data_IF_363503799778
#
_entry.id   IF_363503799778
#
_cell.length_a   1.000
_cell.length_b   1.000
_cell.length_c   1.000
_cell.angle_alpha   90.00
_cell.angle_beta   90.00
_cell.angle_gamma   90.00
#
_symmetry.space_group_name_H-M   'P 1'
#
loop_
_entity.id
_entity.type
_entity.pdbx_description
1 polymer ?
#
# COMPACT_ATOMS: atom_id res chain seq x y z
N UNK A 1 11.75 -1.04 36.79
CA UNK A 1 13.11 -0.89 37.22
C UNK A 1 13.43 -2.31 36.87
N UNK A 2 14.65 -2.58 36.83
CA UNK A 2 15.25 -3.61 36.51
C UNK A 2 15.54 -5.13 37.54
N UNK A 3 15.36 -6.16 37.56
CA UNK A 3 16.19 -6.96 38.13
C UNK A 3 17.59 -6.75 38.13
N UNK A 4 17.95 -5.80 39.64
CA UNK A 4 19.39 -5.59 40.01
C UNK A 4 20.61 -6.81 39.49
N UNK A 5 20.27 -8.18 40.04
CA UNK A 5 20.58 -9.36 39.69
C UNK A 5 21.25 -9.66 38.29
N UNK A 6 20.43 -9.50 37.29
CA UNK A 6 20.13 -9.86 36.05
C UNK A 6 20.66 -8.87 35.26
N UNK A 7 21.25 -7.57 35.62
CA UNK A 7 21.60 -6.52 35.27
C UNK A 7 22.99 -6.42 35.17
N UNK A 8 23.39 -6.67 37.24
CA UNK A 8 25.25 -6.92 37.53
C UNK A 8 25.32 -7.87 36.79
N UNK A 9 25.31 -9.00 36.55
CA UNK A 9 25.30 -10.42 35.78
C UNK A 9 25.54 -10.00 34.33
N UNK A 10 24.87 -9.23 33.83
CA UNK A 10 25.23 -8.83 32.35
C UNK A 10 26.28 -8.18 32.49
N UNK A 11 26.47 -7.31 33.47
CA UNK A 11 27.65 -6.67 33.43
C UNK A 11 28.95 -6.92 33.95
N UNK A 12 29.14 -8.60 34.05
CA UNK A 12 30.34 -9.33 34.51
C UNK A 12 30.66 -9.53 32.88
N UNK A 13 29.96 -9.36 31.94
CA UNK A 13 30.70 -9.50 30.46
C UNK A 13 29.68 -10.73 30.09
N UNK A 14 29.45 -10.61 28.80
CA UNK A 14 29.18 -11.39 27.64
C UNK A 14 29.07 -13.19 27.87
N UNK A 15 30.26 -13.32 28.33
CA UNK A 15 30.53 -15.19 28.91
C UNK A 15 30.20 -15.65 30.03
N UNK A 16 30.22 -14.79 30.18
CA UNK A 16 29.21 -15.17 32.40
C UNK A 16 28.03 -14.66 32.14
N UNK A 17 27.63 -14.25 30.95
CA UNK A 17 25.94 -13.71 30.89
C UNK A 17 25.37 -14.82 29.91
N UNK A 18 26.23 -15.30 29.36
CA UNK A 18 26.15 -16.36 28.14
C UNK A 18 26.11 -17.78 28.89
N UNK A 19 27.03 -17.95 29.75
CA UNK A 19 27.13 -19.28 31.05
C UNK A 19 25.90 -19.50 31.86
N UNK A 20 25.54 -18.47 32.46
CA UNK A 20 24.54 -18.00 33.55
C UNK A 20 23.14 -18.44 32.29
N UNK A 21 22.97 -18.03 31.24
CA UNK A 21 22.12 -18.53 30.07
C UNK A 21 21.61 -19.62 29.96
N UNK A 22 22.79 -20.19 29.89
CA UNK A 22 22.83 -21.66 29.92
C UNK A 22 22.58 -22.52 30.63
N UNK A 23 22.91 -22.32 32.09
CA UNK A 23 22.66 -23.16 33.05
C UNK A 23 21.21 -22.72 33.62
N UNK A 24 20.71 -21.56 33.09
CA UNK A 24 19.23 -20.72 33.67
C UNK A 24 18.15 -20.34 32.17
N UNK A 25 17.69 -21.65 31.33
CA UNK A 25 17.39 -21.21 30.10
C UNK A 25 15.71 -21.10 30.01
N UNK A 26 15.09 -21.38 31.54
CA UNK A 26 13.72 -20.96 31.59
C UNK A 26 14.01 -19.41 32.49
N UNK A 27 14.77 -19.15 32.67
CA UNK A 27 14.53 -17.44 33.35
C UNK A 27 14.18 -16.63 32.15
N UNK A 28 13.28 -15.47 32.28
CA UNK A 28 13.49 -14.15 31.60
C UNK A 28 13.94 -13.15 31.76
N UNK A 29 15.00 -12.55 30.95
CA UNK A 29 15.82 -11.59 31.88
C UNK A 29 14.95 -10.33 31.52
N UNK A 30 14.92 -9.58 33.18
CA UNK A 30 14.68 -9.00 33.48
C UNK A 30 15.45 -7.27 33.37
N UNK A 31 15.52 -6.34 31.84
CA UNK A 31 16.53 -5.59 31.71
C UNK A 31 15.64 -4.41 31.59
N UNK A 32 14.32 -4.13 32.17
CA UNK A 32 13.29 -3.52 32.20
C UNK A 32 13.96 -1.97 32.72
N UNK A 33 14.20 -0.93 31.38
CA UNK A 33 14.65 0.24 31.71
C UNK A 33 16.34 0.24 32.02
N UNK A 34 16.70 -0.71 31.80
CA UNK A 34 18.30 -0.87 32.56
C UNK A 34 19.52 0.04 31.94
N UNK A 35 20.18 0.62 32.39
CA UNK A 35 20.83 2.06 31.44
C UNK A 35 22.20 0.44 30.92
N UNK A 36 22.24 0.71 29.80
CA UNK A 36 23.43 -0.39 28.99
C UNK A 36 23.79 0.23 28.20
N UNK A 37 23.70 1.60 28.31
CA UNK A 37 24.34 2.79 26.98
C UNK A 37 26.45 2.16 26.97
N UNK A 38 26.68 2.28 25.77
CA UNK A 38 28.01 2.07 25.16
C UNK A 38 28.86 0.39 25.91
N UNK A 39 27.71 0.08 26.18
CA UNK A 39 28.06 -1.77 26.68
C UNK A 39 28.23 -2.98 25.44
N UNK A 40 29.44 -3.37 25.91
CA UNK A 40 29.58 -4.60 24.68
C UNK A 40 28.58 -5.87 25.07
N UNK A 41 27.95 -6.11 23.88
CA UNK A 41 26.64 -7.92 24.54
C UNK A 41 26.89 -7.91 22.77
N UNK A 42 27.68 -8.29 22.13
CA UNK A 42 28.19 -8.88 20.83
C UNK A 42 27.84 -10.14 21.54
N UNK A 43 27.05 -10.47 20.80
CA UNK A 43 27.11 -12.76 20.75
C UNK A 43 26.18 -13.23 22.19
N UNK A 44 25.44 -12.01 22.75
CA UNK A 44 24.93 -12.51 24.34
C UNK A 44 23.74 -12.74 23.89
N UNK A 45 23.18 -13.97 24.78
CA UNK A 45 22.08 -14.30 24.74
C UNK A 45 21.03 -13.90 25.78
N UNK A 46 20.38 -12.55 24.57
CA UNK A 46 19.36 -11.70 25.41
C UNK A 46 17.88 -12.84 25.01
N UNK A 47 17.72 -13.71 24.39
CA UNK A 47 16.57 -14.63 24.16
C UNK A 47 15.38 -14.28 24.90
N UNK A 48 14.23 -13.95 24.70
CA UNK A 48 12.82 -13.22 25.34
C UNK A 48 13.05 -12.50 27.05
N UNK A 49 14.41 -11.50 26.41
CA UNK A 49 15.08 -10.50 27.68
C UNK A 49 13.73 -9.31 27.51
N UNK A 50 13.51 -8.65 28.93
CA UNK A 50 12.69 -7.44 28.53
C UNK A 50 13.83 -6.67 28.73
N UNK A 51 13.20 -5.89 27.87
CA UNK A 51 14.38 -4.58 27.60
C UNK A 51 13.24 -3.35 27.41
N UNK A 52 12.30 -3.49 28.05
CA UNK A 52 11.13 -2.26 27.62
C UNK A 52 11.98 -0.93 28.37
N UNK A 53 11.80 -0.06 27.44
CA UNK A 53 12.06 1.24 27.78
C UNK A 53 13.87 1.52 28.47
N UNK A 54 14.44 0.54 27.53
CA UNK A 54 15.93 0.33 28.31
C UNK A 54 16.65 1.34 27.04
N UNK A 55 17.79 1.31 27.81
CA UNK A 55 18.66 2.40 27.31
C UNK A 55 19.89 1.58 26.72
N UNK A 56 20.27 2.06 25.21
CA UNK A 56 21.51 0.97 24.64
C UNK A 56 21.82 2.23 23.60
N UNK A 57 21.42 3.88 23.99
CA UNK A 57 22.25 4.85 22.83
C UNK A 57 23.65 5.08 23.56
N UNK A 58 24.72 5.41 22.48
CA UNK A 58 25.91 5.54 23.05
C UNK A 58 25.97 6.41 24.25
N UNK A 59 27.17 5.69 25.09
CA UNK A 59 27.38 6.48 26.05
C UNK A 59 28.50 7.68 26.33
N UNK A 60 28.23 8.41 25.35
CA UNK A 60 29.20 9.21 24.16
C UNK A 60 30.34 9.19 24.09
N UNK A 61 30.92 7.80 24.07
CA UNK A 61 32.42 7.53 23.75
C UNK A 61 32.21 6.03 22.74
N UNK A 62 31.22 5.46 23.33
CA UNK A 62 30.90 4.26 22.00
C UNK A 62 29.59 3.66 21.96
N UNK A 63 29.01 3.70 20.83
CA UNK A 63 27.88 3.01 20.72
C UNK A 63 28.10 1.68 21.65
N UNK A 64 26.65 1.70 21.63
CA UNK A 64 26.36 0.03 22.33
C UNK A 64 26.83 -1.18 21.18
N UNK A 65 26.93 -1.89 21.31
CA UNK A 65 27.53 -3.26 20.74
C UNK A 65 26.88 -4.55 21.03
N UNK A 66 25.70 -4.66 20.25
CA UNK A 66 25.11 -5.86 20.17
C UNK A 66 25.03 -6.87 18.67
N UNK A 67 26.02 -6.33 18.49
CA UNK A 67 26.49 -7.64 17.02
C UNK A 67 26.36 -9.42 17.27
N UNK A 68 25.67 -9.57 16.31
CA UNK A 68 24.94 -10.90 16.73
C UNK A 68 24.06 -11.62 17.74
N UNK A 69 23.95 -10.86 18.51
CA UNK A 69 23.33 -10.84 19.67
C UNK A 69 22.27 -11.25 19.68
N UNK A 70 21.52 -12.86 20.64
CA UNK A 70 20.14 -13.18 20.34
C UNK A 70 19.66 -12.67 21.35
N UNK A 71 18.37 -11.90 20.25
CA UNK A 71 17.11 -11.48 20.71
C UNK A 71 15.74 -11.98 20.41
N UNK A 72 16.06 -13.20 20.31
CA UNK A 72 14.48 -13.63 19.37
C UNK A 72 13.41 -13.43 20.39
N UNK A 73 12.33 -13.06 20.46
CA UNK A 73 11.16 -13.03 21.12
C UNK A 73 11.04 -11.80 22.37
N UNK A 74 12.80 -11.22 22.17
CA UNK A 74 12.72 -9.70 22.88
C UNK A 74 11.91 -8.95 23.25
N UNK A 75 11.22 -8.11 24.41
CA UNK A 75 10.49 -7.12 24.37
C UNK A 75 11.53 -5.55 24.46
N UNK A 76 12.03 -4.89 22.99
CA UNK A 76 12.66 -3.83 23.13
C UNK A 76 11.56 -2.52 23.34
N UNK A 77 10.04 -3.02 23.13
CA UNK A 77 9.42 -1.75 23.18
C UNK A 77 10.03 -0.05 24.03
N UNK A 78 9.72 1.20 23.20
CA UNK A 78 10.50 1.95 23.70
C UNK A 78 11.83 2.19 24.06
N UNK A 79 12.84 0.64 23.86
CA UNK A 79 14.12 1.27 23.75
C UNK A 79 14.84 1.90 22.88
N UNK A 80 15.82 2.57 23.74
CA UNK A 80 16.80 3.65 23.03
C UNK A 80 17.59 2.58 22.26
N UNK A 81 17.93 2.91 20.79
CA UNK A 81 19.27 1.71 20.11
C UNK A 81 19.87 2.92 18.83
N UNK A 82 19.43 4.19 19.33
CA UNK A 82 19.88 4.93 18.62
C UNK A 82 21.65 4.70 18.33
N UNK A 83 21.76 4.53 17.22
CA UNK A 83 23.73 4.16 16.42
C UNK A 83 23.98 3.21 17.49
N UNK A 84 23.18 2.24 17.92
CA UNK A 84 23.28 0.76 18.41
C UNK A 84 24.32 0.22 17.10
N UNK A 85 25.00 -0.45 17.12
CA UNK A 85 25.90 -1.99 16.40
C UNK A 85 24.23 -3.12 16.51
N UNK A 86 23.86 -3.92 16.06
CA UNK A 86 22.77 -4.77 15.72
C UNK A 86 23.28 -5.63 14.47
N UNK A 87 24.83 -5.53 13.71
CA UNK A 87 24.94 -6.37 12.89
C UNK A 87 24.67 -8.01 12.87
N UNK A 88 23.69 -8.64 12.46
CA UNK A 88 23.85 -9.90 12.39
C UNK A 88 23.18 -10.24 13.40
N UNK A 89 22.65 -9.72 14.02
CA UNK A 89 21.86 -9.79 15.29
C UNK A 89 20.53 -10.97 14.95
N UNK A 90 20.07 -11.42 15.58
CA UNK A 90 18.72 -12.75 15.56
C UNK A 90 17.60 -12.10 16.52
N UNK A 91 17.16 -11.37 15.72
CA UNK A 91 16.00 -10.21 16.23
C UNK A 91 14.55 -10.77 15.92
N UNK A 92 14.51 -12.09 15.24
CA UNK A 92 13.30 -13.22 15.08
C UNK A 92 12.06 -12.73 16.17
N UNK A 93 10.85 -12.62 15.45
CA UNK A 93 9.70 -12.18 16.39
C UNK A 93 10.04 -11.36 17.48
N UNK A 94 11.07 -10.39 17.95
CA UNK A 94 11.12 -9.28 18.49
C UNK A 94 10.02 -8.34 18.53
N UNK A 95 9.74 -7.73 19.80
CA UNK A 95 8.80 -6.78 19.94
C UNK A 95 9.64 -5.35 20.04
N UNK A 96 10.02 -4.57 19.00
CA UNK A 96 10.40 -3.01 18.91
C UNK A 96 9.79 -2.31 18.55
N UNK A 97 8.61 -2.40 19.10
CA UNK A 97 7.02 -1.09 18.87
C UNK A 97 7.99 0.01 19.57
N UNK A 98 8.20 0.99 18.62
CA UNK A 98 8.05 2.40 19.02
C UNK A 98 9.43 2.34 19.91
N UNK A 99 10.50 1.67 19.21
CA UNK A 99 11.73 1.94 19.36
C UNK A 99 12.73 3.12 19.02
N UNK A 100 13.52 3.66 19.30
CA UNK A 100 14.29 4.35 18.69
C UNK A 100 15.79 3.81 18.39
N UNK A 101 15.29 3.29 16.69
CA UNK A 101 16.87 2.60 15.95
C UNK A 101 17.68 3.58 15.31
N UNK A 102 17.26 5.23 15.41
CA UNK A 102 17.91 6.54 14.45
C UNK A 102 19.37 6.03 14.08
N UNK A 103 19.58 5.85 13.48
CA UNK A 103 21.47 5.78 12.68
C UNK A 103 21.61 4.35 12.82
N UNK A 104 20.96 3.45 13.89
CA UNK A 104 21.60 2.02 14.13
C UNK A 104 22.03 1.04 13.05
N UNK A 105 22.69 0.09 13.24
CA UNK A 105 23.00 -0.80 12.11
C UNK A 105 22.84 -2.00 12.32
N UNK A 106 21.55 -2.90 11.32
CA UNK A 106 21.02 -3.77 10.94
C UNK A 106 21.86 -4.72 9.71
N UNK A 107 22.33 -4.95 9.59
CA UNK A 107 23.39 -5.05 8.21
C UNK A 107 23.68 -6.79 8.86
N UNK A 108 22.93 -7.51 7.74
CA UNK A 108 22.80 -8.90 7.81
C UNK A 108 21.57 -9.38 9.11
N UNK A 109 20.79 -8.24 9.76
CA UNK A 109 20.41 -8.70 11.27
C UNK A 109 19.15 -9.81 10.47
N UNK A 110 18.55 -10.36 11.14
CA UNK A 110 17.77 -11.24 10.91
C UNK A 110 16.35 -10.95 11.99
N UNK A 111 15.25 -9.79 11.28
CA UNK A 111 13.92 -9.15 12.04
C UNK A 111 13.15 -10.01 11.52
N UNK A 112 12.87 -11.51 11.31
CA UNK A 112 11.70 -12.40 10.39
C UNK A 112 10.78 -12.16 11.95
N UNK A 113 9.42 -12.06 11.18
CA UNK A 113 8.10 -11.48 12.04
C UNK A 113 8.46 -10.59 13.05
N UNK A 114 9.63 -9.83 13.14
CA UNK A 114 9.73 -8.42 14.46
C UNK A 114 8.43 -7.49 14.14
N UNK A 115 7.99 -7.04 15.24
CA UNK A 115 7.27 -5.82 15.33
C UNK A 115 8.17 -4.47 15.60
N UNK A 116 8.29 -3.26 14.48
CA UNK A 116 8.66 -2.77 14.67
C UNK A 116 7.31 -1.16 14.44
N UNK A 117 6.23 -1.56 14.60
CA UNK A 117 5.29 -0.56 14.41
C UNK A 117 5.64 0.69 15.35
N UNK A 118 5.61 1.87 14.43
CA UNK A 118 5.75 2.99 15.35
C UNK A 118 7.23 3.10 15.48
N UNK A 119 8.17 2.45 15.20
CA UNK A 119 9.52 2.89 15.44
C UNK A 119 10.15 3.93 14.59
N UNK A 120 11.37 3.88 15.01
CA UNK A 120 12.16 5.31 14.72
C UNK A 120 13.34 4.52 14.37
N UNK A 121 13.21 4.80 12.66
CA UNK A 121 14.05 3.62 12.14
C UNK A 121 15.27 4.84 10.86
N UNK A 122 15.08 6.27 10.92
CA UNK A 122 15.60 7.16 10.31
C UNK A 122 17.63 7.19 10.44
N UNK A 123 17.79 6.91 9.28
CA UNK A 123 18.86 6.77 8.76
C UNK A 123 19.29 5.16 9.27
N UNK A 124 18.69 4.76 9.20
CA UNK A 124 19.20 3.38 9.58
C UNK A 124 19.73 2.81 8.56
N UNK A 125 20.92 1.99 8.71
CA UNK A 125 21.85 0.73 7.99
C UNK A 125 21.00 -0.68 7.71
N UNK A 126 20.89 -0.62 7.03
CA UNK A 126 19.78 -2.42 6.27
C UNK A 126 20.18 -3.03 5.75
N UNK A 127 21.28 -2.62 5.05
CA UNK A 127 21.78 -3.75 3.87
C UNK A 127 21.56 -4.91 4.50
N UNK A 128 20.96 -6.00 3.48
CA UNK A 128 20.94 -7.41 2.98
C UNK A 128 20.31 -8.10 4.88
N UNK A 129 19.31 -7.04 5.62
CA UNK A 129 18.84 -7.55 6.47
C UNK A 129 17.48 -8.30 5.92
N UNK A 130 17.22 -8.99 7.02
CA UNK A 130 15.99 -9.69 6.90
C UNK A 130 14.31 -8.92 7.39
N UNK A 131 13.76 -8.54 6.94
CA UNK A 131 12.44 -8.10 7.57
C UNK A 131 11.52 -9.16 7.28
N UNK A 132 11.67 -10.28 6.55
CA UNK A 132 10.24 -10.86 5.95
C UNK A 132 9.22 -10.87 7.05
N UNK A 133 8.19 -10.78 6.78
CA UNK A 133 6.55 -10.38 7.74
C UNK A 133 7.00 -9.65 8.80
N UNK A 134 7.79 -8.52 8.76
CA UNK A 134 8.10 -7.55 9.51
C UNK A 134 6.74 -6.85 9.67
N UNK A 135 6.32 -5.93 10.79
CA UNK A 135 5.64 -4.93 10.94
C UNK A 135 5.71 -3.80 11.04
N UNK A 136 5.90 -3.08 9.77
CA UNK A 136 6.86 -1.54 9.55
C UNK A 136 5.80 0.08 10.03
N UNK A 137 4.22 -0.56 10.07
CA UNK A 137 3.37 0.23 10.51
C UNK A 137 3.86 1.65 10.80
N UNK A 138 3.58 3.00 10.33
CA UNK A 138 3.91 3.90 10.85
C UNK A 138 5.16 4.19 10.99
N UNK A 139 6.28 3.26 10.69
CA UNK A 139 7.62 3.86 11.27
C UNK A 139 8.19 4.66 10.10
N UNK A 140 9.00 5.28 11.09
CA UNK A 140 9.63 6.05 9.97
C UNK A 140 11.31 5.62 9.58
N UNK A 141 11.23 5.16 8.35
CA UNK A 141 12.40 4.90 7.92
C UNK A 141 12.88 5.72 6.59
N UNK A 142 13.17 7.14 6.95
CA UNK A 142 13.54 8.19 5.70
C UNK A 142 15.19 7.87 6.26
N UNK A 143 15.77 8.35 4.95
CA UNK A 143 17.09 7.83 4.36
C UNK A 143 17.92 6.77 4.78
N UNK A 144 16.95 5.63 5.27
CA UNK A 144 17.29 4.57 5.28
C UNK A 144 18.44 3.38 4.40
N UNK A 145 18.73 3.00 4.52
CA UNK A 145 19.70 2.00 3.43
C UNK A 145 19.21 0.64 4.04
N UNK A 146 18.66 0.48 2.72
CA UNK A 146 18.02 -0.78 2.41
C UNK A 146 18.36 -1.76 1.66
N UNK A 147 19.31 -1.59 1.22
CA UNK A 147 19.81 -2.17 -0.34
C UNK A 147 19.72 -3.82 -0.36
N UNK A 148 19.67 -4.16 -0.96
CA UNK A 148 19.16 -5.54 -0.77
C UNK A 148 18.26 -6.54 0.22
N UNK A 149 17.71 -5.88 1.07
CA UNK A 149 17.57 -6.42 2.02
C UNK A 149 15.45 -7.25 1.92
N UNK A 150 15.39 -8.27 2.32
CA UNK A 150 14.37 -8.77 2.51
C UNK A 150 13.18 -8.49 3.84
N UNK A 151 12.45 -8.16 2.55
CA UNK A 151 10.81 -7.27 3.04
C UNK A 151 9.51 -8.14 2.36
N UNK A 152 9.77 -9.11 2.14
CA UNK A 152 9.05 -10.19 1.62
C UNK A 152 7.76 -10.37 2.71
N UNK A 153 6.67 -10.30 1.80
CA UNK A 153 5.33 -10.22 3.21
C UNK A 153 5.31 -8.90 4.26
N UNK A 154 6.59 -8.43 3.93
CA UNK A 154 6.39 -7.12 5.36
C UNK A 154 5.34 -5.98 5.18
N UNK A 155 4.93 -5.24 6.37
CA UNK A 155 3.79 -4.63 6.43
C UNK A 155 4.89 -2.93 6.27
N UNK A 156 4.56 -2.41 4.67
CA UNK A 156 4.37 -0.56 5.18
C UNK A 156 3.61 0.31 4.77
N UNK A 157 2.27 0.15 6.09
CA UNK A 157 1.11 0.82 6.21
C UNK A 157 1.56 2.25 6.87
N UNK A 158 0.99 3.08 5.85
CA UNK A 158 1.53 4.66 7.05
C UNK A 158 3.09 4.59 7.22
N UNK A 159 3.85 4.15 6.30
CA UNK A 159 5.32 3.99 6.70
C UNK A 159 5.99 5.24 5.90
N UNK A 160 6.68 5.96 6.34
CA UNK A 160 8.07 6.95 6.13
C UNK A 160 9.01 6.86 5.38
N UNK A 161 9.19 6.53 3.83
CA UNK A 161 10.79 6.06 3.27
C UNK A 161 10.76 6.93 2.31
N UNK A 162 11.01 8.54 3.17
CA UNK A 162 11.84 9.69 2.06
C UNK A 162 12.90 9.50 2.23
N UNK A 163 13.30 9.45 0.93
CA UNK A 163 14.90 9.75 1.10
C UNK A 163 15.60 8.19 0.86
N UNK A 164 14.82 6.65 0.90
CA UNK A 164 15.75 5.83 1.76
C UNK A 164 15.56 5.00 0.00
N UNK A 165 16.84 3.89 0.30
CA UNK A 165 17.79 3.25 -0.44
C UNK A 165 16.60 1.99 -0.78
N UNK A 166 15.90 1.51 -1.19
CA UNK A 166 15.53 0.08 -1.80
C UNK A 166 15.80 -0.65 -2.58
N UNK A 167 17.20 -0.14 -3.27
CA UNK A 167 17.23 -1.00 -4.13
C UNK A 167 18.02 -2.62 -4.03
N UNK A 168 17.67 -3.61 -5.16
CA UNK A 168 17.42 -4.77 -5.26
C UNK A 168 16.24 -5.28 -3.68
N UNK A 169 15.88 -4.49 -3.01
CA UNK A 169 14.95 -4.96 -2.08
C UNK A 169 14.32 -6.46 -2.66
N UNK A 170 14.00 -7.29 -1.67
CA UNK A 170 12.58 -8.52 -1.94
C UNK A 170 11.86 -8.11 -1.46
N UNK A 171 10.69 -8.21 -2.02
CA UNK A 171 9.25 -7.03 -1.92
C UNK A 171 8.09 -8.01 -2.43
N UNK A 172 8.25 -9.15 -2.80
CA UNK A 172 7.33 -10.40 -2.82
C UNK A 172 6.08 -10.07 -1.91
N UNK A 173 4.77 -10.00 -2.00
CA UNK A 173 3.90 -10.64 -1.25
C UNK A 173 3.60 -8.93 -0.31
N UNK A 174 4.62 -8.33 0.23
CA UNK A 174 4.82 -6.85 0.90
C UNK A 174 3.09 -6.04 0.65
N UNK A 175 2.94 -5.71 1.62
CA UNK A 175 1.94 -4.79 1.72
C UNK A 175 2.19 -3.38 1.77
N UNK A 176 1.74 -2.59 0.98
CA UNK A 176 2.29 -1.43 0.89
C UNK A 176 0.79 -0.60 0.61
N UNK A 177 0.85 0.53 1.73
CA UNK A 177 -0.32 1.20 1.67
C UNK A 177 -0.04 3.11 2.40
N UNK A 178 -0.68 3.85 1.57
CA UNK A 178 -0.12 5.15 1.98
C UNK A 178 1.49 5.58 2.93
N UNK A 179 2.39 4.73 1.56
CA UNK A 179 3.75 5.08 2.18
C UNK A 179 3.70 6.61 1.67
N UNK A 180 5.34 7.24 2.47
CA UNK A 180 5.54 8.43 1.49
C UNK A 180 7.22 8.01 1.12
N UNK A 181 7.15 8.21 -0.33
CA UNK A 181 8.15 7.74 -1.26
C UNK A 181 9.04 8.57 -1.70
N UNK A 182 8.85 9.73 -1.11
CA UNK A 182 9.69 11.23 -1.78
C UNK A 182 10.89 11.29 -1.67
N UNK A 183 11.70 10.62 -3.46
CA UNK A 183 13.67 10.84 -2.59
C UNK A 183 13.60 9.72 -3.13
N UNK A 184 13.11 8.63 -2.47
CA UNK A 184 13.54 7.55 -2.48
C UNK A 184 13.89 6.63 -3.81
N UNK A 185 15.14 6.09 -3.51
CA UNK A 185 15.86 4.75 -4.52
C UNK A 185 14.71 3.58 -4.67
N UNK A 186 14.54 3.32 -5.89
CA UNK A 186 13.74 2.64 -6.39
C UNK A 186 14.41 1.40 -7.39
N UNK A 187 15.20 0.22 -7.32
CA UNK A 187 15.78 -0.14 -8.64
C UNK A 187 15.82 -1.59 -8.29
N UNK A 188 15.75 -2.25 -9.34
CA UNK A 188 15.80 -3.68 -9.19
C UNK A 188 15.29 -4.76 -8.01
N UNK A 189 13.75 -4.04 -7.42
CA UNK A 189 13.15 -4.65 -6.51
C UNK A 189 12.72 -6.03 -6.86
N UNK A 190 12.91 -6.86 -6.53
CA UNK A 190 12.48 -8.95 -6.79
C UNK A 190 11.12 -8.85 -6.37
N UNK A 191 10.32 -8.98 -6.62
CA UNK A 191 8.69 -9.54 -6.83
C UNK A 191 8.24 -10.74 -7.17
N UNK A 192 9.25 -11.57 -7.37
CA UNK A 192 9.69 -13.20 -7.21
C UNK A 192 9.53 -13.92 -5.47
N UNK A 193 9.05 -14.94 -5.52
CA UNK A 193 9.74 -16.13 -4.42
C UNK A 193 11.13 -16.56 -4.12
N UNK A 194 11.97 -16.66 -3.61
CA UNK A 194 13.33 -16.84 -3.89
C UNK A 194 13.52 -18.23 -4.79
N UNK A 195 12.49 -18.89 -4.97
CA UNK A 195 12.73 -20.35 -5.34
C UNK A 195 11.86 -20.14 -6.91
N UNK A 196 11.70 -18.86 -7.34
CA UNK A 196 11.21 -18.75 -8.55
C UNK A 196 11.95 -18.09 -9.41
N UNK A 197 11.60 -18.09 -10.79
CA UNK A 197 12.40 -17.16 -11.34
C UNK A 197 11.98 -15.71 -11.29
N UNK A 198 13.57 -14.90 -11.01
CA UNK A 198 13.70 -13.71 -10.42
C UNK A 198 13.00 -12.81 -11.89
N UNK A 199 11.97 -11.93 -11.17
CA UNK A 199 11.39 -10.64 -12.10
C UNK A 199 11.90 -9.60 -10.97
N UNK A 200 12.27 -8.42 -11.66
CA UNK A 200 12.45 -6.92 -11.31
C UNK A 200 11.59 -5.94 -11.91
N UNK A 201 11.61 -4.92 -10.67
CA UNK A 201 11.01 -3.69 -11.00
C UNK A 201 11.77 -2.60 -10.46
N UNK A 202 11.65 -1.31 -10.86
CA UNK A 202 12.12 -0.51 -10.58
C UNK A 202 11.29 0.77 -9.44
N UNK A 203 9.74 0.57 -9.42
CA UNK A 203 9.16 0.66 -8.71
C UNK A 203 8.19 -0.02 -7.75
N UNK A 204 7.82 0.76 -6.19
CA UNK A 204 7.43 -0.53 -5.50
C UNK A 204 5.49 -0.36 -5.74
N UNK A 205 4.99 0.57 -6.87
CA UNK A 205 3.83 0.51 -6.66
C UNK A 205 3.67 -0.81 -8.02
N UNK A 206 4.47 -0.38 -8.90
CA UNK A 206 4.53 -1.48 -10.06
C UNK A 206 5.01 -2.94 -9.69
N UNK A 207 5.32 -2.79 -8.66
CA UNK A 207 5.78 -4.34 -7.62
C UNK A 207 4.40 -4.82 -7.26
N UNK A 208 3.51 -3.87 -6.50
CA UNK A 208 2.59 -4.33 -5.97
C UNK A 208 1.46 -4.95 -7.11
N UNK A 209 1.22 -4.60 -8.17
CA UNK A 209 0.88 -4.42 -9.46
C UNK A 209 1.22 -6.21 -9.97
N UNK A 210 2.28 -6.05 -10.31
CA UNK A 210 2.92 -7.32 -10.69
C UNK A 210 3.08 -8.66 -9.83
N UNK A 211 3.19 -8.34 -8.63
CA UNK A 211 2.37 -9.46 -7.64
C UNK A 211 1.26 -9.85 -7.53
N UNK A 212 -0.17 -8.53 -7.52
CA UNK A 212 -1.05 -9.36 -7.58
C UNK A 212 -1.36 -9.85 -9.09
N UNK A 213 -0.60 -10.20 -10.17
CA UNK A 213 -0.83 -10.83 -11.54
C UNK A 213 -0.01 -11.78 -11.50
N UNK A 214 1.07 -12.23 -10.69
CA UNK A 214 1.68 -13.31 -10.48
C UNK A 214 0.92 -14.89 -9.09
N UNK A 215 0.48 -13.99 -8.55
CA UNK A 215 -0.25 -14.84 -7.36
C UNK A 215 -1.40 -15.56 -7.31
N UNK A 216 -2.11 -14.55 -8.94
CA UNK A 216 -3.23 -14.33 -8.27
C UNK A 216 -3.80 -15.14 -9.99
N UNK A 217 -4.55 -16.48 -10.58
CA UNK A 217 -4.99 -17.02 -11.79
C UNK A 217 -6.27 -16.08 -12.08
N UNK A 218 -6.80 -15.71 -10.63
CA UNK A 218 -7.99 -14.96 -10.75
C UNK A 218 -7.92 -13.11 -11.56
N UNK A 219 -6.93 -13.00 -10.89
CA UNK A 219 -6.43 -11.62 -11.47
C UNK A 219 -5.92 -11.50 -13.06
N UNK A 220 -5.50 -12.87 -13.17
CA UNK A 220 -4.63 -13.31 -15.03
C UNK A 220 -6.16 -12.32 -15.69
N UNK A 221 -7.27 -13.75 -15.40
CA UNK A 221 -8.35 -13.69 -15.67
C UNK A 221 -9.31 -12.10 -15.74
N UNK A 222 -8.83 -11.47 -15.09
CA UNK A 222 -9.03 -10.03 -14.49
C UNK A 222 -9.31 -9.44 -15.65
N UNK A 223 -7.55 -9.18 -15.84
CA UNK A 223 -6.73 -8.10 -16.37
C UNK A 223 -7.70 -7.94 -18.22
N UNK A 224 -8.15 -9.06 -18.71
CA UNK A 224 -9.02 -9.36 -19.45
C UNK A 224 -10.65 -8.65 -19.58
N UNK A 225 -10.61 -9.25 -17.82
CA UNK A 225 -12.50 -8.56 -17.31
C UNK A 225 -12.11 -7.01 -17.05
N UNK A 226 -11.59 -6.63 -16.60
CA UNK A 226 -11.87 -5.24 -16.52
C UNK A 226 -11.60 -4.37 -17.79
N UNK A 227 -10.69 -4.66 -18.52
CA UNK A 227 -10.77 -3.92 -19.98
C UNK A 227 -12.16 -4.13 -20.53
N UNK A 228 -12.52 -5.06 -20.82
CA UNK A 228 -13.56 -5.58 -21.40
C UNK A 228 -15.02 -5.73 -20.78
N UNK A 229 -15.19 -5.35 -19.36
CA UNK A 229 -16.05 -5.42 -18.69
C UNK A 229 -16.65 -4.34 -17.37
N UNK A 230 -15.17 -3.64 -17.08
CA UNK A 230 -15.73 -2.82 -15.98
C UNK A 230 -16.92 -1.81 -16.90
N UNK A 231 -17.44 -0.84 -16.08
CA UNK A 231 -18.83 0.11 -16.52
C UNK A 231 -18.47 0.98 -15.73
N UNK A 232 -17.84 2.19 -15.75
CA UNK A 232 -18.06 3.35 -14.74
C UNK A 232 -19.16 4.31 -14.85
N UNK A 233 -19.81 4.27 -13.38
CA UNK A 233 -21.09 4.76 -13.21
C UNK A 233 -20.86 6.41 -12.72
N UNK A 234 -20.89 7.60 -13.14
CA UNK A 234 -20.80 8.88 -12.97
C UNK A 234 -22.05 9.21 -12.06
N UNK A 235 -22.30 9.90 -10.81
CA UNK A 235 -23.98 10.21 -10.92
C UNK A 235 -23.56 10.92 -9.21
N UNK A 236 -24.86 11.60 -9.21
CA UNK A 236 -25.12 12.29 -7.60
C UNK A 236 -25.68 10.77 -7.09
N UNK A 237 -25.71 10.97 -5.55
CA UNK A 237 -26.42 9.65 -5.29
C UNK A 237 -27.64 10.36 -3.79
N UNK A 238 -27.84 12.19 -4.07
CA UNK A 238 -28.84 12.52 -4.07
C UNK A 238 -29.82 13.40 -4.74
N UNK A 239 -31.46 13.60 -4.49
CA UNK A 239 -31.86 12.88 -3.35
C UNK A 239 -31.90 11.20 -3.39
N UNK A 240 -32.46 10.85 -2.45
CA UNK A 240 -32.65 8.82 -2.84
C UNK A 240 -33.01 8.57 -3.53
N UNK A 241 -33.75 8.93 -4.53
CA UNK A 241 -34.77 8.73 -5.64
C UNK A 241 -33.20 8.30 -7.02
N UNK A 242 -32.32 8.98 -6.84
CA UNK A 242 -31.39 8.84 -7.60
C UNK A 242 -30.75 7.63 -7.19
N UNK A 243 -30.57 7.40 -5.66
CA UNK A 243 -29.55 6.43 -5.46
C UNK A 243 -30.27 4.96 -6.04
N UNK A 244 -31.49 4.86 -5.89
CA UNK A 244 -32.27 3.71 -6.37
C UNK A 244 -32.15 3.32 -7.92
N UNK A 245 -32.29 4.51 -8.64
CA UNK A 245 -31.69 4.55 -10.57
C UNK A 245 -30.34 4.21 -10.72
N UNK A 246 -29.24 4.41 -9.95
CA UNK A 246 -27.88 4.08 -9.71
C UNK A 246 -27.66 2.39 -9.42
N UNK A 247 -28.24 2.00 -8.40
CA UNK A 247 -28.67 0.67 -7.95
C UNK A 247 -29.48 -0.23 -8.57
N UNK A 248 -30.36 0.31 -9.44
CA UNK A 248 -31.07 -0.48 -10.65
C UNK A 248 -30.26 -0.58 -11.96
N UNK A 249 -29.20 0.00 -12.04
CA UNK A 249 -28.18 0.31 -13.55
C UNK A 249 -27.52 -0.67 -13.01
N UNK A 250 -26.81 -0.58 -11.88
CA UNK A 250 -25.73 -1.17 -11.48
C UNK A 250 -25.62 -2.95 -11.17
N UNK A 251 -27.30 -3.09 -11.13
CA UNK A 251 -28.03 -4.45 -10.68
C UNK A 251 -28.08 -4.90 -12.14
N UNK A 252 -28.56 -4.11 -12.98
CA UNK A 252 -28.74 -4.64 -14.33
C UNK A 252 -27.34 -4.99 -15.11
N UNK A 253 -26.32 -3.99 -15.43
CA UNK A 253 -25.24 -4.28 -15.47
C UNK A 253 -24.50 -5.31 -14.98
N UNK A 254 -24.84 -5.93 -14.21
CA UNK A 254 -24.25 -7.48 -13.57
C UNK A 254 -24.89 -8.96 -14.38
N UNK A 255 -25.95 -8.28 -14.10
CA UNK A 255 -27.08 -10.08 -14.66
C UNK A 255 -26.27 -9.39 -16.72
N UNK A 256 -25.59 -8.61 -17.12
CA UNK A 256 -25.14 -8.89 -18.67
C UNK A 256 -23.33 -9.06 -17.84
N UNK A 257 -23.38 -9.56 -17.55
CA UNK A 257 -21.58 -9.60 -16.82
C UNK A 257 -20.71 -8.50 -16.83
N UNK A 258 -20.95 -7.24 -17.10
CA UNK A 258 -20.49 -6.26 -16.25
C UNK A 258 -20.05 -6.51 -14.83
N UNK A 259 -18.54 -5.50 -14.94
CA UNK A 259 -18.54 -4.99 -13.32
C UNK A 259 -18.57 -3.67 -13.24
N UNK A 260 -19.99 -3.07 -12.71
CA UNK A 260 -20.35 -1.79 -12.46
C UNK A 260 -19.10 -1.02 -11.66
N UNK A 261 -18.57 -0.01 -12.02
CA UNK A 261 -17.49 0.39 -10.67
C UNK A 261 -18.69 2.22 -10.67
N UNK A 262 -19.03 2.61 -9.59
CA UNK A 262 -19.56 3.78 -9.35
C UNK A 262 -18.60 4.77 -8.31
N UNK A 263 -19.06 5.72 -8.82
CA UNK A 263 -18.30 7.02 -8.55
C UNK A 263 -19.49 8.13 -8.22
N UNK A 264 -19.23 8.34 -7.27
CA UNK A 264 -20.21 9.65 -6.46
C UNK A 264 -19.45 11.09 -6.68
N UNK A 265 -20.58 11.93 -6.85
CA UNK A 265 -19.76 13.12 -7.07
C UNK A 265 -20.09 14.07 -5.84
N UNK A 266 -20.68 13.69 -5.42
CA UNK A 266 -20.56 13.75 -3.65
C UNK A 266 -20.00 13.44 -2.74
N UNK A 267 -18.85 14.06 -2.99
CA UNK A 267 -17.43 14.09 -2.44
C UNK A 267 -16.72 15.13 -1.34
N UNK A 268 -15.92 15.28 -0.74
CA UNK A 268 -15.74 16.87 0.10
C UNK A 268 -15.14 17.47 -0.99
N UNK A 269 -15.48 18.98 -1.33
CA UNK A 269 -15.04 19.90 -2.01
C UNK A 269 -13.71 20.16 -2.12
N UNK A 270 -12.47 19.49 -1.30
CA UNK A 270 -11.44 19.73 -1.50
C UNK A 270 -10.21 18.46 -2.56
N UNK A 271 -11.22 17.67 -2.59
CA UNK A 271 -10.57 16.87 -3.99
C UNK A 271 -10.31 16.97 -5.26
N UNK A 272 -9.36 17.23 -5.83
CA UNK A 272 -9.16 16.85 -7.25
C UNK A 272 -9.36 15.60 -7.78
N UNK A 273 -10.76 15.22 -7.56
CA UNK A 273 -11.09 14.05 -8.07
C UNK A 273 -11.02 13.33 -9.49
N UNK A 274 -10.53 14.58 -10.73
CA UNK A 274 -10.43 14.40 -12.21
C UNK A 274 -9.12 13.26 -12.40
N UNK A 275 -8.16 13.15 -11.57
CA UNK A 275 -6.88 12.37 -11.89
C UNK A 275 -8.08 10.71 -11.72
N UNK A 276 -8.71 10.59 -10.66
CA UNK A 276 -9.09 8.92 -10.02
C UNK A 276 -9.71 8.97 -11.45
N UNK A 277 -11.25 9.70 -11.41
CA UNK A 277 -12.29 9.69 -12.75
C UNK A 277 -11.46 8.97 -13.91
N UNK A 278 -10.58 9.90 -14.31
CA UNK A 278 -10.18 9.52 -15.60
C UNK A 278 -9.29 8.77 -15.60
N UNK A 279 -8.78 7.94 -14.85
CA UNK A 279 -8.04 6.42 -14.50
C UNK A 279 -8.87 5.26 -14.93
N UNK A 280 -10.13 5.84 -13.69
CA UNK A 280 -11.05 4.44 -14.45
C UNK A 280 -12.12 4.78 -15.22
N UNK A 281 -12.18 5.95 -16.07
CA UNK A 281 -12.53 5.55 -16.95
C UNK A 281 -11.74 5.51 -18.25
N UNK A 282 -10.60 5.51 -18.02
CA UNK A 282 -9.38 4.37 -19.04
C UNK A 282 -9.40 3.21 -18.69
N UNK A 283 -9.46 2.54 -17.28
CA UNK A 283 -9.83 1.45 -17.07
C UNK A 283 -10.91 0.57 -17.75
N UNK A 284 -12.18 1.62 -17.93
CA UNK A 284 -13.41 1.05 -18.51
C UNK A 284 -13.98 1.10 -19.96
N UNK A 285 -14.67 -0.27 -20.23
CA UNK A 285 -15.18 -0.33 -21.22
C UNK A 285 -15.89 0.80 -22.16
N UNK A 286 -17.24 1.37 -21.39
CA UNK A 286 -17.95 2.72 -21.32
C UNK A 286 -17.90 3.26 -20.20
N UNK A 287 -18.25 4.11 -20.33
CA UNK A 287 -18.79 5.32 -18.38
C UNK A 287 -20.32 6.04 -18.86
N UNK A 288 -20.89 5.26 -18.29
CA UNK A 288 -22.25 5.82 -18.29
C UNK A 288 -22.24 7.03 -17.24
N UNK A 289 -23.15 8.29 -17.50
CA UNK A 289 -22.95 9.65 -16.77
C UNK A 289 -24.26 9.86 -16.57
N UNK A 290 -24.85 9.57 -15.53
CA UNK A 290 -26.08 10.45 -15.02
C UNK A 290 -26.25 12.13 -14.85
N UNK A 291 -26.46 12.82 -16.10
CA UNK A 291 -26.59 14.05 -16.07
C UNK A 291 -28.20 14.67 -15.07
N UNK A 292 -28.62 13.75 -14.89
CA UNK A 292 -29.93 14.52 -13.93
C UNK A 292 -29.42 14.97 -12.44
N UNK A 293 -30.14 16.15 -11.87
CA UNK A 293 -29.63 16.67 -11.34
C UNK A 293 -27.63 16.93 -10.44
N UNK A 294 -27.06 17.22 -11.32
CA UNK A 294 -25.54 17.45 -10.75
C UNK A 294 -25.01 18.88 -10.64
N UNK A 295 -24.87 19.97 -10.28
CA UNK A 295 -24.24 20.77 -10.36
C UNK A 295 -22.45 21.08 -10.52
N UNK A 296 -22.12 19.61 -10.69
CA UNK A 296 -20.20 19.24 -11.28
C UNK A 296 -20.13 18.28 -12.05
N UNK A 297 -21.34 17.46 -12.72
CA UNK A 297 -20.71 16.61 -13.87
C UNK A 297 -20.30 16.95 -15.34
N UNK A 298 -21.21 17.61 -15.24
CA UNK A 298 -20.69 18.15 -17.00
C UNK A 298 -19.27 18.72 -17.06
N UNK A 299 -18.61 19.42 -15.69
CA UNK A 299 -17.26 19.83 -15.94
C UNK A 299 -16.33 18.59 -15.51
N UNK A 300 -16.53 17.57 -14.97
CA UNK A 300 -16.02 16.26 -14.92
C UNK A 300 -16.33 15.83 -16.31
N UNK A 301 -17.06 15.25 -16.92
CA UNK A 301 -17.29 14.87 -18.22
C UNK A 301 -16.20 15.54 -19.28
N UNK A 302 -15.88 16.90 -19.31
CA UNK A 302 -15.29 17.65 -19.83
C UNK A 302 -13.28 17.75 -19.79
N UNK A 303 -13.05 17.01 -18.28
CA UNK A 303 -12.13 16.92 -18.30
C UNK A 303 -11.59 15.97 -18.56
N UNK A 304 -12.04 15.16 -18.21
CA UNK A 304 -11.58 13.49 -19.09
C UNK A 304 -12.26 13.19 -20.33
N UNK A 305 -13.05 13.43 -21.35
CA UNK A 305 -13.50 13.03 -22.40
C UNK A 305 -12.55 13.49 -23.87
N UNK A 306 -11.38 14.73 -23.30
CA UNK A 306 -10.43 15.02 -24.14
C UNK A 306 -9.07 13.76 -23.93
N UNK A 307 -8.96 13.42 -23.06
CA UNK A 307 -7.70 12.77 -22.77
C UNK A 307 -7.87 11.38 -22.93
N UNK A 308 -9.67 10.85 -22.64
CA UNK A 308 -9.65 9.58 -23.22
C UNK A 308 -10.82 9.00 -23.81
N UNK A 309 -10.52 8.15 -25.00
CA UNK A 309 -11.18 7.57 -26.01
C UNK A 309 -12.03 6.48 -25.17
N UNK A 310 -12.92 6.66 -24.66
CA UNK A 310 -13.83 5.42 -24.25
C UNK A 310 -14.82 6.08 -24.40
N UNK A 311 -15.97 4.81 -24.58
CA UNK A 311 -17.13 5.70 -25.32
C UNK A 311 -18.00 6.42 -23.80
N UNK A 312 -18.75 7.30 -23.80
CA UNK A 312 -19.53 7.96 -23.16
C UNK A 312 -21.06 8.08 -22.95
N UNK A 313 -21.55 7.37 -22.38
CA UNK A 313 -23.35 7.35 -22.59
C UNK A 313 -23.65 8.32 -21.83
N UNK A 314 -24.59 9.25 -21.68
CA UNK A 314 -24.92 10.38 -20.59
C UNK A 314 -26.41 9.82 -20.75
N UNK A 315 -27.13 9.77 -19.55
CA UNK A 315 -28.32 9.81 -18.88
C UNK A 315 -28.94 10.92 -18.43
N UNK A 316 -30.42 11.36 -19.38
CA UNK A 316 -30.77 12.00 -18.46
C UNK A 316 -32.40 11.89 -18.40
N UNK A 317 -32.39 12.19 -16.96
CA UNK A 317 -34.13 12.27 -16.65
C UNK A 317 -35.04 13.17 -17.76
N UNK A 318 -36.22 13.21 -18.10
CA UNK A 318 -36.87 13.98 -18.77
C UNK A 318 -37.19 14.97 -17.57
N UNK A 319 -37.39 16.12 -17.91
CA UNK A 319 -38.05 16.89 -17.47
C UNK A 319 -36.59 17.84 -16.49
N UNK A 320 -35.67 17.41 -16.69
CA UNK A 320 -34.23 18.20 -16.31
C UNK A 320 -33.97 18.84 -17.51
N UNK A 321 -33.36 20.27 -17.36
CA UNK A 321 -32.67 20.93 -18.08
C UNK A 321 -31.27 20.09 -18.49
N UNK A 322 -31.06 19.66 -19.56
CA UNK A 322 -29.90 19.11 -20.18
C UNK A 322 -29.08 20.33 -20.63
N UNK A 323 -27.37 19.47 -20.27
CA UNK A 323 -26.73 20.88 -20.80
C UNK A 323 -26.23 21.48 -22.01
N UNK A 324 -25.92 22.49 -22.27
CA UNK A 324 -25.69 22.79 -23.33
C UNK A 324 -24.35 22.16 -23.87
N UNK A 325 -23.29 22.50 -22.84
CA UNK A 325 -22.07 22.25 -22.73
C UNK A 325 -21.46 20.66 -23.08
N UNK A 326 -22.79 19.77 -22.98
CA UNK A 326 -22.47 17.94 -23.74
C UNK A 326 -22.64 18.19 -24.79
N UNK A 327 -23.81 19.04 -25.81
CA UNK A 327 -23.60 18.98 -26.96
C UNK A 327 -22.56 19.59 -27.61
N UNK A 328 -21.85 20.54 -27.38
CA UNK A 328 -20.13 20.98 -27.44
C UNK A 328 -19.29 19.88 -27.40
N UNK A 329 -19.59 18.76 -26.40
CA UNK A 329 -18.56 17.50 -26.62
C UNK A 329 -18.97 16.40 -27.35
N UNK A 330 -20.29 16.76 -27.68
CA UNK A 330 -20.74 15.33 -28.48
C UNK A 330 -19.91 15.60 -30.33
N UNK A 331 -20.24 17.31 -30.00
CA UNK A 331 -19.84 17.71 -31.74
C UNK A 331 -18.12 17.84 -31.74
N UNK A 332 -17.43 17.23 -30.71
CA UNK A 332 -16.27 17.45 -30.46
C UNK A 332 -15.36 16.41 -30.79
N UNK A 333 -15.82 15.11 -30.19
CA UNK A 333 -15.51 14.12 -29.53
C UNK A 333 -16.21 12.85 -29.98
N UNK A 334 -16.37 12.16 -31.27
CA UNK A 334 -17.37 11.06 -31.52
C UNK A 334 -17.46 10.29 -30.53
N UNK A 335 -16.55 10.16 -28.88
CA UNK A 335 -16.83 8.75 -28.89
C UNK A 335 -17.82 9.54 -27.28
N UNK A 336 -18.33 10.51 -27.16
CA UNK A 336 -19.48 11.34 -26.57
C UNK A 336 -20.47 10.69 -27.18
N UNK A 337 -21.45 9.82 -26.88
CA UNK A 337 -22.66 9.55 -27.63
C UNK A 337 -23.77 10.60 -26.98
N UNK A 338 -24.70 10.33 -27.69
CA UNK A 338 -25.98 11.13 -27.53
C UNK A 338 -26.75 11.01 -26.50
N UNK A 339 -27.01 11.72 -25.73
CA UNK A 339 -27.79 11.61 -24.91
C UNK A 339 -29.12 10.76 -24.75
N UNK A 340 -29.50 9.56 -23.86
CA UNK A 340 -30.43 8.83 -23.54
C UNK A 340 -31.75 9.50 -22.64
N UNK A 341 -32.37 10.07 -23.04
CA UNK A 341 -33.54 10.40 -22.22
C UNK A 341 -34.50 9.26 -21.72
N UNK A 342 -34.91 9.48 -20.49
CA UNK A 342 -35.57 8.48 -19.36
C UNK A 342 -36.99 9.21 -19.13
N UNK A 343 -37.80 8.50 -18.47
CA UNK A 343 -39.37 8.99 -18.08
C UNK A 343 -38.96 8.84 -16.50
N UNK A 344 -38.65 7.47 -15.71
CA UNK A 344 -38.91 7.20 -14.89
C UNK A 344 -37.43 5.79 -14.71
N UNK A 345 -37.55 4.99 -13.42
CA UNK A 345 -37.02 4.03 -13.44
C UNK A 345 -37.24 2.82 -14.29
N UNK A 346 -38.56 2.58 -14.01
CA UNK A 346 -39.64 1.73 -15.32
C UNK A 346 -39.07 2.02 -16.67
N UNK A 347 -39.11 2.86 -17.36
CA UNK A 347 -38.73 3.31 -18.66
C UNK A 347 -37.31 2.84 -18.81
N UNK A 348 -36.37 3.58 -17.86
CA UNK A 348 -34.69 3.48 -17.94
C UNK A 348 -34.80 1.76 -18.03
N UNK A 349 -35.07 0.90 -17.37
CA UNK A 349 -34.96 -0.25 -17.36
C UNK A 349 -35.61 -1.41 -18.74
N UNK A 350 -36.57 -0.71 -19.28
CA UNK A 350 -36.89 -1.58 -19.97
C UNK A 350 -36.41 -1.51 -21.46
N UNK A 351 -35.67 0.08 -21.88
CA UNK A 351 -34.90 0.68 -22.79
C UNK A 351 -33.04 0.39 -22.70
N UNK A 352 -32.80 -0.28 -20.95
CA UNK A 352 -31.26 -0.38 -20.75
C UNK A 352 -30.10 -1.40 -21.88
N UNK A 353 -31.18 -1.63 -23.05
CA UNK A 353 -30.08 -3.15 -23.65
C UNK A 353 -30.17 -2.07 -24.67
N UNK A 354 -31.00 -1.85 -25.24
CA UNK A 354 -31.01 -1.21 -26.08
C UNK A 354 -30.66 -0.14 -26.82
N UNK A 355 -30.88 0.98 -25.88
CA UNK A 355 -30.26 2.17 -25.51
C UNK A 355 -29.68 2.69 -25.22
N UNK A 356 -29.31 2.05 -24.23
CA UNK A 356 -27.58 2.28 -23.38
C UNK A 356 -26.69 1.61 -23.79
N UNK A 357 -26.93 0.14 -22.95
CA UNK A 357 -25.48 -0.60 -23.46
C UNK A 357 -24.99 -1.07 -25.09
N UNK A 358 -26.09 -0.75 -25.66
CA UNK A 358 -26.06 -1.46 -26.96
C UNK A 358 -25.37 -0.66 -27.84
N UNK A 359 -25.35 0.97 -27.93
CA UNK A 359 -24.87 2.04 -28.47
C UNK A 359 -23.17 2.22 -28.23
N UNK A 360 -23.12 1.96 -26.28
CA UNK A 360 -21.92 2.38 -26.02
C UNK A 360 -21.16 1.26 -26.39
N UNK A 361 -21.14 -0.06 -26.13
CA UNK A 361 -20.86 -1.09 -26.70
C UNK A 361 -20.07 -1.06 -28.35
N UNK A 362 -20.99 -1.06 -28.84
CA UNK A 362 -20.90 -0.86 -30.17
C UNK A 362 -19.76 0.43 -30.60
N UNK A 363 -19.95 1.31 -30.01
CA UNK A 363 -18.76 2.03 -30.25
C UNK A 363 -17.52 2.17 -29.25
N UNK A 364 -17.52 1.17 -28.67
CA UNK A 364 -15.89 0.74 -27.29
C UNK A 364 -15.66 -0.28 -28.74
N UNK A 365 -16.25 -0.84 -29.51
CA UNK A 365 -16.00 -1.83 -30.43
C UNK A 365 -15.31 -1.03 -31.33
N UNK A 366 -15.53 -0.46 -32.20
CA UNK A 366 -15.25 0.90 -32.95
C UNK A 366 -13.77 0.88 -32.79
N UNK A 367 -13.70 1.89 -31.87
CA UNK A 367 -12.62 2.80 -30.87
C UNK A 367 -11.32 2.07 -30.63
N UNK A 368 -11.53 0.14 -30.34
CA UNK A 368 -10.31 -0.56 -30.51
C UNK A 368 -9.61 -0.97 -31.45
N UNK A 369 -11.02 -1.02 -33.10
CA UNK A 369 -10.78 -1.52 -33.79
C UNK A 369 -9.89 -0.12 -34.99
N UNK A 370 -9.84 0.66 -33.95
CA UNK A 370 -9.22 2.30 -34.60
C UNK A 370 -7.63 2.12 -34.12
N UNK A 371 -7.32 1.29 -32.79
CA UNK A 371 -6.05 1.53 -32.51
C UNK A 371 -5.22 0.10 -32.67
N UNK A 372 -5.94 -1.04 -33.22
CA UNK A 372 -5.26 -2.13 -33.92
C UNK A 372 -5.00 -2.17 -35.84
N UNK A 373 -5.28 -0.55 -36.09
CA UNK A 373 -5.29 -0.59 -37.77
C UNK A 373 -4.33 0.86 -38.23
#
# INVERSE_FOLDING_TARGET
MPDAAHVEKLKEGVDSWNLWRYENPRIKPDLVQADLRGVNLAGADLTYADLYNARLDPDGSRPTNLAGARLHRATLTFANLTRADLSGAALTEADLGRANLHGADLQEADLDWADLTEANLFLLQGQDADFHAANLIRADLRRAVLTGANLTEARFVETNLEGADLSGCHVYGSSVWKVNLQGATQTDLVVTPGDETRVTVDDLALAQLVYLLLDNERVSNFIDAVSSRAVLILGAFSPPERKEILDAVKRELRTRNYAPILFDFEGPESQDLTTTVTTLARLSRFVLVDLTTPRSAPYEISSFARDVQVPIRPLLQVGDRGFGMVKDLQRSYDWVLDTHHYENLEHLMTTFDEEVVAPAEAKARDLRSRLHA
#
